data_IF_463570396215
#
_entry.id   IF_463570396215
#
_cell.length_a   1.000
_cell.length_b   1.000
_cell.length_c   1.000
_cell.angle_alpha   90.00
_cell.angle_beta   90.00
_cell.angle_gamma   90.00
#
_symmetry.space_group_name_H-M   'P 1'
#
loop_
_entity.id
_entity.type
_entity.pdbx_description
1 polymer ?
#
# COMPACT_ATOMS: atom_id res chain seq x y z
N UNK A 1 -10.36 -20.18 -1.94
CA UNK A 1 -8.89 -20.00 -1.53
C UNK A 1 -8.35 -21.24 -0.65
N UNK A 2 -8.69 -21.53 0.21
CA UNK A 2 -8.15 -23.17 0.63
C UNK A 2 -8.19 -24.36 -0.21
N UNK A 3 -8.87 -24.06 -1.25
CA UNK A 3 -8.56 -25.27 -2.36
C UNK A 3 -7.12 -25.19 -3.39
N UNK A 4 -6.88 -24.25 -3.48
CA UNK A 4 -5.61 -23.56 -4.48
C UNK A 4 -4.59 -23.98 -4.00
N UNK A 5 -4.41 -23.81 -2.96
CA UNK A 5 -2.94 -23.91 -1.79
C UNK A 5 -2.90 -26.23 -1.74
N UNK A 6 -3.79 -26.51 -1.60
CA UNK A 6 -4.02 -27.86 -1.67
C UNK A 6 -3.73 -28.72 -2.60
N UNK A 7 -3.94 -27.87 -3.85
CA UNK A 7 -4.15 -28.08 -5.33
C UNK A 7 -2.52 -28.14 -5.88
N UNK A 8 -2.12 -27.01 -5.19
CA UNK A 8 -0.27 -26.67 -5.52
C UNK A 8 0.75 -27.43 -4.64
N UNK A 9 0.58 -28.47 -3.46
CA UNK A 9 1.39 -29.17 -2.81
C UNK A 9 1.07 -30.41 -3.29
N UNK A 10 -0.18 -30.91 -3.84
CA UNK A 10 -0.60 -31.89 -5.11
C UNK A 10 0.36 -32.02 -5.60
N UNK A 11 0.25 -31.00 -6.60
CA UNK A 11 1.29 -30.94 -7.67
C UNK A 11 2.28 -30.73 -8.04
N UNK A 12 3.13 -30.25 -6.76
CA UNK A 12 4.20 -29.82 -6.42
C UNK A 12 4.66 -31.76 -6.37
N UNK A 13 4.46 -32.37 -4.88
CA UNK A 13 4.37 -33.86 -5.01
C UNK A 13 3.95 -34.52 -6.22
N UNK A 14 2.98 -34.39 -6.90
CA UNK A 14 3.42 -34.96 -8.66
C UNK A 14 4.55 -34.41 -9.31
N UNK A 15 5.32 -33.43 -9.34
CA UNK A 15 6.37 -33.02 -10.00
C UNK A 15 7.80 -33.31 -9.60
N UNK A 16 8.12 -34.13 -8.41
CA UNK A 16 8.96 -34.86 -7.89
C UNK A 16 8.96 -36.02 -8.33
N UNK A 17 7.71 -36.66 -8.85
CA UNK A 17 8.01 -37.81 -9.28
C UNK A 17 7.67 -38.42 -10.69
N UNK A 18 8.33 -37.01 -11.62
CA UNK A 18 7.98 -36.88 -13.02
C UNK A 18 6.92 -36.82 -13.39
N UNK A 19 5.72 -35.92 -12.91
CA UNK A 19 4.68 -35.81 -13.63
C UNK A 19 4.94 -34.69 -14.55
N UNK A 20 3.50 -34.70 -15.34
CA UNK A 20 3.90 -33.57 -16.72
C UNK A 20 3.53 -32.06 -16.15
N UNK A 21 3.79 -31.24 -16.81
CA UNK A 21 3.30 -29.80 -16.50
C UNK A 21 1.68 -29.48 -16.30
N UNK A 22 1.27 -28.56 -15.48
CA UNK A 22 -0.11 -28.44 -15.59
C UNK A 22 -0.48 -27.70 -16.80
N UNK A 23 -1.68 -28.10 -17.52
CA UNK A 23 -2.51 -26.99 -18.72
C UNK A 23 -2.90 -25.89 -18.28
N UNK A 24 -3.08 -25.61 -17.13
CA UNK A 24 -3.36 -24.05 -17.15
C UNK A 24 -1.89 -23.18 -16.79
N UNK A 25 -2.14 -22.10 -17.67
CA UNK A 25 -0.62 -21.64 -18.01
C UNK A 25 -0.34 -20.26 -16.75
N UNK A 26 -1.55 -20.01 -15.86
CA UNK A 26 -0.99 -19.43 -14.52
C UNK A 26 -0.19 -21.03 -13.56
N UNK A 27 -0.90 -21.39 -13.51
CA UNK A 27 -0.37 -22.65 -12.52
C UNK A 27 0.43 -22.87 -12.99
N UNK A 28 1.23 -22.91 -14.47
CA UNK A 28 2.29 -23.53 -15.18
C UNK A 28 3.81 -22.53 -14.51
N UNK A 29 3.01 -20.76 -14.99
CA UNK A 29 4.24 -19.79 -14.17
C UNK A 29 4.59 -20.05 -12.84
N UNK A 30 3.67 -20.59 -11.80
CA UNK A 30 3.79 -20.63 -10.43
C UNK A 30 4.72 -21.61 -10.23
N UNK A 31 4.33 -23.09 -11.00
CA UNK A 31 5.38 -24.22 -10.72
C UNK A 31 6.97 -23.95 -11.71
N UNK A 32 6.69 -23.41 -12.67
CA UNK A 32 8.03 -22.72 -13.29
C UNK A 32 8.93 -22.32 -12.05
N UNK A 33 8.69 -20.81 -11.31
CA UNK A 33 9.07 -19.98 -10.62
C UNK A 33 9.37 -21.18 -9.19
N UNK A 34 8.61 -21.61 -9.02
CA UNK A 34 9.01 -22.49 -7.80
C UNK A 34 10.25 -23.77 -8.38
N UNK A 35 10.14 -24.04 -9.55
CA UNK A 35 10.98 -24.77 -9.64
C UNK A 35 12.63 -24.19 -10.29
N UNK A 36 12.53 -22.28 -10.24
CA UNK A 36 14.00 -22.10 -10.13
C UNK A 36 14.13 -21.39 -9.00
N UNK A 37 13.49 -21.10 -7.94
CA UNK A 37 13.71 -20.65 -6.65
C UNK A 37 14.47 -21.87 -5.99
N UNK A 38 13.89 -23.70 -6.50
CA UNK A 38 14.59 -24.69 -5.62
C UNK A 38 15.93 -24.99 -6.28
N UNK A 39 16.22 -24.31 -7.51
CA UNK A 39 17.27 -23.96 -8.65
C UNK A 39 18.38 -23.59 -7.55
N UNK A 40 18.09 -22.25 -7.68
CA UNK A 40 18.88 -21.23 -6.45
C UNK A 40 19.14 -22.00 -4.79
N UNK A 41 18.22 -22.42 -4.44
CA UNK A 41 18.16 -22.77 -3.27
C UNK A 41 18.96 -24.14 -2.87
N UNK A 42 19.43 -24.68 -3.88
CA UNK A 42 20.34 -25.89 -3.75
C UNK A 42 21.85 -25.43 -3.57
N UNK A 43 22.31 -24.11 -3.72
CA UNK A 43 23.35 -23.94 -2.54
C UNK A 43 23.28 -24.46 -1.72
N UNK A 44 24.26 -25.54 -1.11
CA UNK A 44 24.11 -25.87 -0.08
C UNK A 44 24.74 -24.65 1.13
N UNK A 45 24.68 -24.03 1.94
CA UNK A 45 24.84 -23.12 3.27
C UNK A 45 26.83 -23.65 3.51
N UNK A 46 27.94 -23.06 3.50
CA UNK A 46 28.88 -23.18 3.97
C UNK A 46 29.40 -24.03 5.05
N UNK A 47 30.02 -25.22 5.48
CA UNK A 47 29.58 -25.21 6.98
C UNK A 47 30.15 -24.63 7.89
N UNK A 48 30.73 -23.53 7.63
CA UNK A 48 30.97 -22.58 8.84
C UNK A 48 29.81 -21.56 9.02
N UNK A 49 28.88 -21.32 7.72
CA UNK A 49 27.63 -20.44 8.23
C UNK A 49 26.75 -21.76 8.75
N UNK A 50 26.87 -23.41 8.74
CA UNK A 50 25.74 -24.03 9.46
C UNK A 50 26.35 -24.10 11.22
N UNK A 51 27.69 -23.87 11.29
CA UNK A 51 28.63 -23.99 12.68
C UNK A 51 28.10 -23.27 13.78
N UNK A 52 27.89 -21.94 12.93
CA UNK A 52 27.45 -20.51 13.32
C UNK A 52 26.28 -20.62 13.95
N UNK A 53 25.68 -21.27 13.03
CA UNK A 53 24.10 -20.54 13.35
C UNK A 53 23.25 -21.82 14.55
N UNK A 54 24.07 -22.98 14.37
CA UNK A 54 24.00 -23.97 15.33
C UNK A 54 24.57 -22.76 16.81
N UNK A 55 25.27 -22.19 16.89
CA UNK A 55 25.90 -21.85 17.91
C UNK A 55 24.75 -20.69 18.28
N UNK A 56 24.58 -19.96 17.65
CA UNK A 56 23.56 -18.48 18.04
C UNK A 56 22.15 -19.53 18.50
N UNK A 57 21.99 -20.28 17.79
CA UNK A 57 20.74 -21.52 18.04
C UNK A 57 20.38 -22.05 19.45
N UNK A 58 21.60 -22.61 19.96
CA UNK A 58 21.75 -22.94 21.36
C UNK A 58 22.19 -21.65 21.90
N UNK A 59 22.81 -20.73 22.11
CA UNK A 59 22.45 -19.64 22.64
C UNK A 59 21.49 -19.18 23.26
N UNK A 60 20.08 -18.83 22.25
CA UNK A 60 19.20 -18.32 22.19
C UNK A 60 18.18 -18.95 22.99
N UNK A 61 18.48 -20.42 22.77
CA UNK A 61 17.82 -21.56 23.00
C UNK A 61 17.71 -21.47 25.12
N UNK A 62 19.09 -21.39 25.03
CA UNK A 62 19.30 -20.96 26.62
C UNK A 62 18.94 -20.00 27.15
N UNK A 63 19.32 -18.63 26.36
CA UNK A 63 18.68 -17.62 27.00
C UNK A 63 17.08 -17.46 27.24
N UNK A 64 16.09 -18.60 26.70
CA UNK A 64 14.73 -18.46 26.39
C UNK A 64 14.78 -19.75 27.51
N UNK A 65 15.17 -20.24 28.10
CA UNK A 65 14.86 -21.20 28.94
C UNK A 65 15.41 -20.81 30.48
N UNK A 66 16.16 -19.38 30.50
CA UNK A 66 16.41 -18.77 31.70
C UNK A 66 15.63 -18.53 31.58
N UNK A 67 14.88 -17.52 31.10
CA UNK A 67 13.89 -16.41 31.01
C UNK A 67 12.78 -17.20 31.00
N UNK A 68 11.91 -18.63 31.26
CA UNK A 68 10.80 -18.67 31.51
C UNK A 68 10.52 -19.32 33.06
N UNK A 69 9.34 -18.35 33.03
CA UNK A 69 9.20 -18.41 34.84
C UNK A 69 8.18 -19.58 35.10
N UNK A 70 8.13 -20.08 36.34
CA UNK A 70 8.50 -21.82 36.74
C UNK A 70 6.76 -22.29 36.43
N UNK A 71 6.97 -23.16 35.94
CA UNK A 71 5.08 -23.93 36.15
C UNK A 71 4.23 -23.81 35.24
N UNK A 72 4.13 -24.60 34.59
CA UNK A 72 2.45 -24.56 33.53
C UNK A 72 2.24 -26.41 33.62
N UNK A 73 1.55 -26.71 34.22
CA UNK A 73 1.02 -27.73 34.17
C UNK A 73 0.80 -29.11 33.15
N UNK A 74 1.77 -30.26 33.17
CA UNK A 74 1.76 -31.35 32.54
C UNK A 74 0.45 -31.81 32.29
N UNK A 75 -0.15 -31.71 30.94
CA UNK A 75 -1.47 -32.35 30.17
C UNK A 75 -0.67 -33.37 29.64
N UNK A 76 -1.13 -34.49 30.08
CA UNK A 76 -0.72 -36.08 29.19
C UNK A 76 -1.53 -36.29 27.76
N UNK A 77 -0.88 -35.90 26.70
CA UNK A 77 -1.78 -36.34 25.39
C UNK A 77 -0.43 -36.58 24.81
N UNK A 78 0.65 -37.82 24.42
CA UNK A 78 1.38 -37.47 23.60
C UNK A 78 1.30 -37.91 21.97
N UNK A 79 0.07 -37.69 22.03
CA UNK A 79 -0.69 -38.04 20.04
C UNK A 79 -0.75 -37.03 19.78
N UNK A 80 -1.24 -35.25 20.24
CA UNK A 80 -1.39 -34.28 19.77
C UNK A 80 -0.07 -33.82 20.21
N UNK A 81 1.30 -34.05 20.29
CA UNK A 81 2.34 -33.39 20.48
C UNK A 81 3.21 -32.78 19.22
N UNK A 82 2.95 -34.45 18.10
CA UNK A 82 3.79 -33.71 16.75
C UNK A 82 3.03 -32.72 15.82
N UNK A 83 1.73 -32.99 15.82
CA UNK A 83 1.43 -31.48 15.31
C UNK A 83 1.61 -30.28 15.28
N UNK A 84 1.68 -30.23 17.08
CA UNK A 84 1.80 -28.72 18.04
C UNK A 84 3.17 -28.37 17.44
N UNK A 85 4.28 -29.29 17.35
CA UNK A 85 5.70 -28.95 17.10
C UNK A 85 5.65 -28.10 15.62
N UNK A 86 5.02 -28.94 14.52
CA UNK A 86 4.81 -28.25 13.61
C UNK A 86 4.14 -27.60 13.08
N UNK A 87 2.83 -27.46 13.78
CA UNK A 87 1.97 -25.79 13.73
C UNK A 87 3.30 -24.37 14.66
N UNK A 88 3.98 -24.78 15.73
CA UNK A 88 4.77 -24.12 16.20
C UNK A 88 5.91 -23.48 15.46
N UNK A 89 6.04 -24.17 14.67
CA UNK A 89 7.18 -24.30 14.03
C UNK A 89 7.00 -23.44 12.55
N UNK A 90 5.70 -23.99 12.12
CA UNK A 90 4.64 -23.52 10.86
C UNK A 90 4.70 -21.74 11.22
N UNK A 91 4.42 -21.61 12.46
CA UNK A 91 4.06 -20.75 12.75
C UNK A 91 5.29 -19.94 13.15
N UNK A 92 6.03 -20.25 13.95
CA UNK A 92 7.34 -19.63 14.09
C UNK A 92 7.52 -19.03 12.86
N UNK A 93 7.80 -19.49 11.31
CA UNK A 93 8.53 -19.50 10.39
C UNK A 93 7.70 -18.40 9.30
N UNK A 94 6.56 -18.31 9.71
CA UNK A 94 5.66 -17.33 9.39
C UNK A 94 5.58 -16.00 10.07
N UNK A 95 6.07 -16.38 11.56
CA UNK A 95 6.15 -15.07 11.68
C UNK A 95 7.28 -14.63 11.76
N UNK A 96 8.29 -15.38 11.85
CA UNK A 96 9.76 -14.90 11.02
C UNK A 96 9.66 -14.44 9.70
N UNK A 97 9.12 -14.76 8.75
CA UNK A 97 9.05 -14.50 7.24
C UNK A 97 8.21 -12.90 7.60
N UNK A 98 7.02 -12.53 8.45
CA UNK A 98 6.29 -11.60 8.51
C UNK A 98 7.24 -10.36 9.21
N UNK A 99 8.13 -10.72 9.96
CA UNK A 99 8.94 -9.71 10.43
C UNK A 99 10.21 -9.66 9.29
N UNK A 100 10.48 -10.35 8.22
CA UNK A 100 12.00 -9.90 7.30
C UNK A 100 10.54 -9.67 5.88
N UNK A 101 9.46 -9.63 6.01
CA UNK A 101 8.87 -8.68 5.31
C UNK A 101 8.56 -7.38 5.43
N UNK A 102 8.34 -7.24 6.23
CA UNK A 102 8.44 -5.94 6.97
C UNK A 102 9.57 -5.46 6.97
N UNK A 103 10.64 -5.59 7.06
CA UNK A 103 12.00 -5.19 6.82
C UNK A 103 12.52 -5.03 5.40
N UNK A 104 12.06 -6.08 4.68
CA UNK A 104 12.14 -5.93 2.74
C UNK A 104 11.71 -4.64 2.43
N UNK A 105 10.22 -4.44 2.89
CA UNK A 105 9.49 -3.04 2.61
C UNK A 105 10.43 -1.83 2.27
N UNK A 106 10.99 -1.58 3.31
CA UNK A 106 12.47 -0.46 3.27
C UNK A 106 13.74 -0.59 2.34
N UNK A 107 13.59 -1.89 2.22
CA UNK A 107 15.12 -2.40 1.55
C UNK A 107 14.86 -1.46 -0.12
N UNK A 108 16.28 -1.12 -0.25
CA UNK A 108 16.68 -0.04 -1.29
C UNK A 108 17.68 -0.56 -2.64
N UNK A 109 17.46 -0.47 -4.04
CA UNK A 109 18.41 -1.17 -4.81
C UNK A 109 19.68 -1.51 -4.46
N UNK A 110 19.93 -2.86 -4.57
CA UNK A 110 21.72 -3.03 -3.78
C UNK A 110 21.42 -3.37 -2.52
N UNK A 111 20.43 -3.39 -1.71
CA UNK A 111 20.30 -4.13 -0.10
C UNK A 111 19.93 -5.09 -0.31
N UNK A 112 20.89 -6.49 0.59
CA UNK A 112 20.33 -7.94 0.82
C UNK A 112 19.13 -8.25 0.97
N UNK A 113 18.22 -7.64 1.28
CA UNK A 113 17.06 -8.18 1.25
C UNK A 113 16.06 -7.08 -0.04
N UNK A 114 16.31 -6.51 -0.73
CA UNK A 114 15.95 -6.46 -2.32
C UNK A 114 15.61 -7.27 -2.87
N UNK A 115 15.81 -8.52 -3.70
CA UNK A 115 15.32 -9.20 -3.96
C UNK A 115 14.44 -9.85 -3.67
N UNK A 116 13.71 -10.16 -2.37
CA UNK A 116 12.66 -10.45 -1.62
C UNK A 116 11.50 -9.31 -1.15
N UNK A 117 11.78 -7.96 -1.48
CA UNK A 117 10.87 -7.05 -1.85
C UNK A 117 10.17 -6.76 -3.40
N UNK A 118 11.19 -7.48 -4.07
CA UNK A 118 10.88 -7.93 -5.37
C UNK A 118 10.05 -8.93 -5.57
N UNK A 119 10.56 -9.80 -4.80
CA UNK A 119 9.34 -11.22 -5.08
C UNK A 119 8.00 -10.96 -4.33
N UNK A 120 8.14 -10.57 -3.41
CA UNK A 120 6.96 -9.92 -2.52
C UNK A 120 5.78 -9.00 -3.88
N UNK A 121 6.34 -8.26 -4.19
CA UNK A 121 5.73 -7.25 -5.33
C UNK A 121 4.62 -7.81 -6.40
N UNK A 122 5.49 -8.93 -6.88
CA UNK A 122 5.04 -9.74 -8.11
C UNK A 122 3.71 -11.11 -7.24
N UNK A 123 4.08 -11.32 -6.26
CA UNK A 123 3.40 -12.56 -5.80
C UNK A 123 2.43 -11.67 -5.33
N UNK A 124 1.90 -10.59 -4.56
CA UNK A 124 0.98 -9.79 -3.60
C UNK A 124 0.27 -8.81 -5.27
N UNK A 125 0.88 -8.91 -6.32
CA UNK A 125 0.11 -8.61 -7.64
C UNK A 125 -0.06 -6.90 -6.94
N UNK A 126 0.99 -5.93 -6.94
CA UNK A 126 0.91 -4.51 -6.87
C UNK A 126 0.78 -4.22 -8.03
N UNK A 127 -0.37 -3.10 -8.33
CA UNK A 127 -0.62 -2.69 -9.40
C UNK A 127 0.66 -1.15 -9.86
N UNK A 128 0.16 -1.22 -11.08
CA UNK A 128 1.38 -0.14 -11.96
C UNK A 128 1.78 1.04 -11.13
N UNK A 129 0.35 1.87 -11.07
CA UNK A 129 0.83 2.82 -10.25
C UNK A 129 1.69 3.12 -8.82
N UNK A 130 1.17 1.92 -8.09
CA UNK A 130 1.54 1.59 -6.66
C UNK A 130 3.25 1.52 -7.12
N UNK A 131 3.38 0.41 -8.35
CA UNK A 131 5.07 -0.04 -8.32
C UNK A 131 5.94 1.66 -8.75
N UNK A 132 5.02 2.12 -9.63
CA UNK A 132 5.99 3.36 -9.80
C UNK A 132 5.93 4.66 -9.01
N UNK A 133 5.13 4.32 -8.03
CA UNK A 133 5.09 5.37 -7.07
C UNK A 133 6.41 4.60 -6.00
N UNK A 134 6.51 3.32 -6.00
CA UNK A 134 7.39 3.23 -5.20
C UNK A 134 8.79 2.80 -5.87
N UNK A 135 8.73 3.12 -6.82
CA UNK A 135 9.87 3.50 -7.62
C UNK A 135 10.81 4.68 -7.70
N UNK A 136 9.63 5.84 -7.60
CA UNK A 136 9.74 7.23 -7.30
C UNK A 136 10.49 7.59 -5.83
N UNK A 137 10.16 6.90 -5.11
CA UNK A 137 10.42 6.47 -3.30
C UNK A 137 11.84 6.16 -3.66
N UNK A 138 12.40 4.74 -3.89
CA UNK A 138 13.46 4.04 -4.04
C UNK A 138 14.18 5.15 -4.42
N UNK A 139 14.28 6.04 -6.04
CA UNK A 139 14.98 7.09 -6.14
C UNK A 139 15.36 8.28 -5.19
N UNK A 140 14.15 8.39 -4.44
CA UNK A 140 14.14 9.67 -3.75
C UNK A 140 15.29 9.02 -1.93
N UNK A 141 14.93 7.94 -1.68
CA UNK A 141 15.69 7.30 -0.38
C UNK A 141 17.37 7.28 -1.27
N UNK A 142 17.56 6.67 -2.09
CA UNK A 142 18.95 6.79 -2.88
C UNK A 142 19.76 7.70 -3.15
N UNK A 143 18.95 8.92 -3.37
CA UNK A 143 19.73 9.80 -3.59
C UNK A 143 19.59 11.02 -2.74
N UNK A 144 18.71 10.54 -1.13
CA UNK A 144 18.86 11.18 0.25
C UNK A 144 20.39 10.83 0.74
N UNK A 145 20.39 9.35 0.64
CA UNK A 145 21.54 8.97 1.19
C UNK A 145 23.24 9.20 0.66
N UNK A 146 22.58 9.89 -0.43
CA UNK A 146 23.76 10.11 -1.60
C UNK A 146 24.57 8.68 -1.95
N UNK A 147 23.59 7.93 -2.30
CA UNK A 147 23.62 6.58 -3.35
C UNK A 147 24.10 7.01 -5.01
N UNK A 148 24.63 6.31 -5.89
CA UNK A 148 24.49 5.97 -7.06
C UNK A 148 22.86 5.63 -7.29
N UNK A 149 22.20 6.15 -8.23
CA UNK A 149 20.83 5.63 -8.64
C UNK A 149 21.18 4.88 -10.06
N UNK A 150 20.55 2.88 -9.61
CA UNK A 150 20.81 2.47 -10.51
C UNK A 150 20.10 2.22 -12.08
N UNK A 151 20.47 2.14 -13.18
CA UNK A 151 20.46 2.16 -14.32
C UNK A 151 18.70 1.71 -14.40
N UNK A 152 18.61 0.64 -14.10
CA UNK A 152 17.29 -0.47 -13.52
C UNK A 152 16.34 0.07 -13.09
N UNK A 153 16.53 0.93 -11.95
CA UNK A 153 15.52 1.84 -11.32
C UNK A 153 14.56 2.84 -12.09
N UNK A 154 15.95 3.23 -13.05
CA UNK A 154 14.90 4.61 -13.24
C UNK A 154 13.94 4.06 -14.80
N UNK A 155 14.93 2.97 -15.85
CA UNK A 155 14.21 2.18 -16.89
C UNK A 155 12.64 1.67 -15.54
N UNK A 156 12.78 0.89 -14.84
CA UNK A 156 12.00 -0.04 -13.94
C UNK A 156 10.84 1.70 -13.49
N UNK A 157 10.93 2.73 -13.32
CA UNK A 157 10.39 3.71 -12.98
C UNK A 157 9.25 4.10 -14.33
N UNK A 158 10.02 4.37 -15.48
CA UNK A 158 9.78 4.36 -16.96
C UNK A 158 8.58 3.49 -17.46
N UNK A 159 9.14 2.03 -17.27
CA UNK A 159 8.41 0.93 -17.91
C UNK A 159 7.01 0.76 -16.74
N UNK A 160 7.10 1.26 -15.57
CA UNK A 160 5.75 1.14 -14.93
C UNK A 160 4.52 2.27 -15.26
N UNK A 161 5.29 3.56 -15.13
CA UNK A 161 4.60 4.86 -15.23
C UNK A 161 3.90 4.26 -16.84
N UNK A 162 4.59 3.75 -17.80
CA UNK A 162 3.79 3.56 -18.82
C UNK A 162 3.12 2.53 -18.98
N UNK A 163 3.29 1.39 -18.29
CA UNK A 163 2.13 0.44 -17.92
C UNK A 163 1.27 1.01 -17.25
N UNK A 164 0.86 1.87 -15.89
CA UNK A 164 -0.28 2.40 -15.74
C UNK A 164 -1.08 3.68 -16.71
N UNK A 165 -0.09 3.91 -17.45
CA UNK A 165 -1.51 4.76 -18.66
C UNK A 165 -1.71 3.67 -19.74
N UNK A 166 -1.27 2.44 -19.93
CA UNK A 166 -1.91 1.84 -20.85
C UNK A 166 -2.91 0.74 -19.75
N UNK A 167 -3.20 0.57 -19.01
CA UNK A 167 -4.12 0.28 -17.87
C UNK A 167 -4.95 1.43 -17.71
N UNK A 168 -5.32 2.58 -17.96
CA UNK A 168 -6.07 3.85 -18.13
C UNK A 168 -6.79 3.51 -19.62
N UNK A 169 -5.92 3.70 -20.43
CA UNK A 169 -6.73 3.11 -21.91
C UNK A 169 -7.90 1.77 -22.14
N UNK A 170 -7.41 0.92 -21.14
CA UNK A 170 -8.14 -0.42 -21.38
C UNK A 170 -9.28 -0.27 -20.16
N UNK A 171 -9.17 1.25 -18.98
CA UNK A 171 -9.96 0.83 -17.80
C UNK A 171 -11.78 1.58 -18.41
N UNK A 172 -12.53 1.04 -17.43
CA UNK A 172 -13.84 1.49 -17.84
C UNK A 172 -13.72 2.86 -17.44
N UNK A 173 -14.51 3.81 -18.49
CA UNK A 173 -14.73 5.26 -18.67
C UNK A 173 -15.07 6.24 -17.58
N UNK A 174 -16.15 5.61 -16.83
CA UNK A 174 -16.72 5.53 -15.56
C UNK A 174 -14.94 6.28 -14.16
N UNK A 175 -14.28 5.36 -14.42
CA UNK A 175 -13.03 5.29 -13.65
C UNK A 175 -11.63 5.96 -14.35
N UNK A 176 -11.91 5.91 -15.72
CA UNK A 176 -10.60 6.70 -16.48
C UNK A 176 -10.18 8.31 -15.99
N UNK A 177 -11.10 8.93 -15.54
CA UNK A 177 -11.04 10.30 -15.19
C UNK A 177 -10.56 10.34 -13.99
N UNK A 178 -10.36 9.22 -13.03
CA UNK A 178 -9.93 9.28 -11.71
C UNK A 178 -8.85 8.47 -11.54
N UNK A 179 -8.62 7.85 -12.30
CA UNK A 179 -7.27 7.24 -12.60
C UNK A 179 -6.17 8.01 -13.22
N UNK A 180 -6.31 8.91 -14.33
CA UNK A 180 -5.98 10.16 -15.02
C UNK A 180 -5.42 10.79 -14.43
N UNK A 181 -6.46 11.43 -13.18
CA UNK A 181 -5.83 12.25 -12.19
C UNK A 181 -4.52 11.88 -11.10
N UNK A 182 -4.88 10.55 -10.39
CA UNK A 182 -3.87 9.80 -9.85
C UNK A 182 -2.30 9.74 -11.07
N UNK A 183 -2.47 9.43 -12.07
CA UNK A 183 -1.82 9.45 -13.00
C UNK A 183 -0.67 11.26 -13.17
N UNK A 184 -1.52 12.01 -13.39
CA UNK A 184 -1.07 13.35 -13.31
C UNK A 184 -0.13 14.20 -11.83
N UNK A 185 -0.79 13.51 -11.20
CA UNK A 185 0.08 13.94 -9.57
C UNK A 185 1.39 13.01 -9.65
N UNK A 186 1.19 12.01 -9.96
CA UNK A 186 2.29 10.92 -9.83
C UNK A 186 3.28 11.31 -10.86
N UNK A 187 3.01 11.63 -11.93
CA UNK A 187 3.97 11.62 -12.82
C UNK A 187 4.47 13.50 -12.88
N UNK A 188 4.19 14.45 -12.12
CA UNK A 188 4.22 15.45 -11.74
C UNK A 188 5.45 15.24 -10.55
N UNK A 189 5.12 14.54 -9.69
CA UNK A 189 6.25 14.30 -8.51
C UNK A 189 7.38 13.42 -8.80
N UNK A 190 7.08 12.68 -9.90
CA UNK A 190 8.58 12.24 -10.63
C UNK A 190 9.13 12.83 -11.71
N UNK A 191 9.01 13.89 -12.12
CA UNK A 191 8.96 14.42 -13.15
C UNK A 191 10.29 15.92 -12.14
N UNK A 192 9.27 16.24 -11.16
CA UNK A 192 10.20 16.94 -10.26
C UNK A 192 11.46 16.34 -9.45
N UNK A 193 11.29 15.46 -9.03
CA UNK A 193 12.11 14.22 -8.52
C UNK A 193 13.48 14.13 -9.62
N UNK A 194 13.13 13.33 -10.60
CA UNK A 194 14.05 13.19 -11.91
C UNK A 194 14.82 14.33 -11.91
N UNK A 195 14.27 15.40 -11.97
CA UNK A 195 14.79 16.76 -12.42
C UNK A 195 16.00 17.56 -11.47
N UNK A 196 15.26 16.65 -10.28
CA UNK A 196 16.69 17.26 -9.04
C UNK A 196 17.31 16.27 -8.27
N UNK A 197 17.84 15.01 -9.17
CA UNK A 197 18.40 13.99 -8.78
C UNK A 197 19.15 13.99 -10.37
N UNK A 198 19.20 14.40 -11.04
CA UNK A 198 19.92 14.13 -12.45
C UNK A 198 21.34 14.61 -12.37
N UNK A 199 21.82 15.11 -11.28
CA UNK A 199 22.93 15.76 -10.86
C UNK A 199 23.41 14.49 -10.09
N UNK A 200 22.83 13.83 -9.83
CA UNK A 200 23.75 12.52 -9.02
C UNK A 200 23.65 11.11 -9.59
N UNK A 201 23.04 11.22 -11.14
CA UNK A 201 23.13 9.48 -11.50
C UNK A 201 24.28 9.37 -12.62
N UNK A 202 24.11 8.53 -12.17
CA UNK A 202 25.82 8.04 -13.21
C UNK A 202 25.71 8.22 -15.02
N UNK A 203 27.05 8.08 -15.43
CA UNK A 203 27.28 8.74 -16.67
C UNK A 203 26.04 7.71 -17.66
N UNK A 204 26.19 6.11 -17.15
CA UNK A 204 25.87 4.97 -17.55
C UNK A 204 24.51 4.88 -17.90
N UNK A 205 24.08 5.71 -16.43
CA UNK A 205 22.47 6.04 -16.55
C UNK A 205 21.43 7.53 -16.69
N UNK A 206 21.88 8.10 -17.50
CA UNK A 206 21.54 9.46 -18.49
C UNK A 206 20.48 9.05 -19.22
N UNK A 207 20.27 7.18 -20.45
CA UNK A 207 19.59 7.87 -20.84
C UNK A 207 18.53 7.09 -20.17
N UNK A 208 18.34 6.28 -19.21
CA UNK A 208 17.51 5.67 -18.48
C UNK A 208 16.75 6.55 -17.74
N UNK A 209 17.55 7.97 -17.33
CA UNK A 209 17.12 9.10 -16.34
C UNK A 209 16.36 10.16 -17.68
N UNK A 210 16.31 9.96 -18.75
CA UNK A 210 15.86 10.91 -19.68
C UNK A 210 14.64 10.20 -20.52
N UNK A 211 14.48 8.43 -20.61
CA UNK A 211 13.63 8.00 -20.62
C UNK A 211 12.54 7.99 -19.35
N UNK A 212 12.90 8.05 -18.30
CA UNK A 212 12.16 8.19 -17.45
C UNK A 212 11.28 9.58 -17.07
N UNK A 213 12.49 10.35 -17.53
CA UNK A 213 11.46 11.83 -17.62
C UNK A 213 10.41 12.17 -18.66
N UNK A 214 10.72 11.61 -19.83
CA UNK A 214 10.14 10.99 -21.08
C UNK A 214 8.76 10.33 -20.69
N UNK A 215 8.81 9.59 -20.04
CA UNK A 215 7.27 8.48 -19.42
C UNK A 215 6.88 9.23 -18.78
N UNK A 216 7.15 10.39 -17.47
CA UNK A 216 6.66 11.30 -16.62
C UNK A 216 5.75 12.05 -17.36
N UNK A 217 7.02 13.10 -18.48
CA UNK A 217 5.94 14.17 -18.77
C UNK A 217 5.17 13.27 -20.09
N UNK A 218 4.95 12.55 -20.89
CA UNK A 218 3.85 11.77 -21.73
C UNK A 218 2.29 11.94 -20.21
N UNK A 219 2.77 11.20 -19.44
CA UNK A 219 1.55 11.32 -18.04
C UNK A 219 0.96 12.29 -17.93
N UNK A 220 1.75 13.23 -17.61
CA UNK A 220 1.36 14.49 -17.63
C UNK A 220 0.43 15.46 -18.76
N UNK A 221 1.06 15.30 -19.74
CA UNK A 221 0.40 15.66 -21.14
C UNK A 221 -1.02 14.79 -21.19
N UNK A 222 -0.84 13.55 -21.26
CA UNK A 222 -2.39 13.18 -20.95
C UNK A 222 -3.11 13.10 -20.51
N UNK A 223 -2.78 13.33 -18.87
CA UNK A 223 -3.79 13.63 -17.82
C UNK A 223 -4.55 15.32 -17.89
N UNK A 224 -3.63 16.13 -18.48
CA UNK A 224 -3.95 17.51 -18.99
C UNK A 224 -4.66 17.44 -20.17
N UNK A 225 -4.49 16.58 -21.26
CA UNK A 225 -5.84 16.62 -22.04
C UNK A 225 -7.14 16.59 -22.32
N UNK A 226 -7.45 15.28 -20.93
CA UNK A 226 -8.60 14.66 -20.57
C UNK A 226 -9.51 15.45 -19.46
N UNK A 227 -8.49 16.24 -18.86
CA UNK A 227 -9.06 17.29 -18.10
C UNK A 227 -9.60 18.60 -19.01
N UNK A 228 -8.76 19.05 -19.85
CA UNK A 228 -9.16 19.99 -20.97
C UNK A 228 -10.72 19.21 -21.85
N UNK A 229 -10.77 18.54 -22.11
CA UNK A 229 -11.61 17.75 -22.78
C UNK A 229 -12.63 17.77 -22.11
N UNK A 230 -12.80 17.47 -20.83
CA UNK A 230 -14.33 17.48 -19.48
C UNK A 230 -14.65 18.96 -19.24
N UNK A 231 -13.87 19.90 -19.32
CA UNK A 231 -13.72 21.20 -19.49
C UNK A 231 -14.51 22.02 -20.35
N UNK A 232 -14.82 21.29 -21.57
CA UNK A 232 -15.22 21.97 -22.52
C UNK A 232 -16.43 22.11 -22.93
N UNK A 233 -17.45 23.06 -22.13
CA UNK A 233 -18.93 22.91 -22.04
C UNK A 233 -19.84 22.50 -22.81
N UNK A 234 -19.44 22.09 -23.89
CA UNK A 234 -20.11 21.21 -24.90
C UNK A 234 -20.15 19.55 -24.85
N UNK A 235 -19.79 19.27 -23.66
CA UNK A 235 -19.81 17.71 -23.02
C UNK A 235 -20.73 17.65 -22.30
N UNK A 236 -20.74 19.04 -21.59
CA UNK A 236 -21.58 18.96 -19.96
C UNK A 236 -22.92 19.22 -20.66
N UNK A 237 -23.62 19.38 -21.65
CA UNK A 237 -24.89 19.75 -22.06
C UNK A 237 -25.45 18.12 -22.41
N UNK A 238 -24.68 17.49 -22.62
CA UNK A 238 -25.75 15.87 -22.32
C UNK A 238 -26.07 15.21 -20.87
N UNK A 239 -25.19 16.04 -20.12
CA UNK A 239 -25.55 15.39 -18.68
C UNK A 239 -25.84 16.90 -18.08
N UNK A 240 -26.40 18.16 -18.43
CA UNK A 240 -26.80 19.19 -18.21
C UNK A 240 -28.65 18.83 -18.20
N UNK A 241 -29.04 17.79 -17.54
CA UNK A 241 -30.56 18.03 -16.86
C UNK A 241 -30.68 18.24 -14.86
N UNK A 242 -28.85 18.24 -14.68
CA UNK A 242 -29.36 18.55 -13.49
C UNK A 242 -28.93 19.86 -13.06
N UNK A 243 -29.68 21.07 -12.42
CA UNK A 243 -29.33 22.27 -11.94
C UNK A 243 -27.69 21.95 -11.14
N UNK A 244 -27.24 23.58 -11.20
CA UNK A 244 -25.93 23.64 -10.26
C UNK A 244 -26.33 23.32 -9.09
N UNK A 245 -27.77 23.03 -8.73
CA UNK A 245 -27.42 22.57 -6.85
C UNK A 245 -27.33 21.11 -6.98
N UNK A 246 -27.97 20.28 -7.85
CA UNK A 246 -27.92 18.91 -7.96
C UNK A 246 -26.48 18.60 -8.24
N UNK A 247 -25.78 19.02 -9.18
CA UNK A 247 -24.22 19.08 -9.22
C UNK A 247 -23.12 19.06 -7.99
N UNK A 248 -23.54 20.41 -6.83
CA UNK A 248 -23.07 20.40 -6.01
C UNK A 248 -23.57 19.78 -4.92
N UNK A 249 -24.86 19.32 -5.05
CA UNK A 249 -25.18 18.30 -3.87
C UNK A 249 -24.33 16.77 -4.34
N UNK A 250 -24.31 16.09 -5.53
CA UNK A 250 -23.64 14.83 -5.99
C UNK A 250 -22.15 14.98 -5.41
N UNK A 251 -21.31 16.26 -5.77
CA UNK A 251 -20.00 16.70 -5.42
C UNK A 251 -19.77 16.28 -3.88
N UNK A 252 -20.91 16.77 -3.11
CA UNK A 252 -20.44 16.76 -1.80
C UNK A 252 -20.76 15.27 -1.28
N UNK A 253 -22.03 14.56 -1.46
CA UNK A 253 -22.09 13.55 -0.98
C UNK A 253 -20.79 12.78 -1.41
N UNK A 254 -20.30 12.60 -2.94
CA UNK A 254 -19.33 11.57 -3.16
C UNK A 254 -17.87 12.26 -2.28
N UNK A 255 -17.80 13.28 -1.82
CA UNK A 255 -16.30 13.67 -1.20
C UNK A 255 -16.80 12.98 0.30
N UNK A 256 -18.03 12.47 0.78
CA UNK A 256 -18.54 12.74 2.10
C UNK A 256 -18.37 10.91 2.02
N UNK A 257 -18.60 10.48 1.13
CA UNK A 257 -18.58 8.84 0.75
C UNK A 257 -17.23 8.51 0.84
N UNK A 258 -16.07 9.44 0.40
CA UNK A 258 -14.66 9.07 0.52
C UNK A 258 -14.37 9.31 1.90
N UNK A 259 -14.56 10.57 2.42
CA UNK A 259 -13.98 10.86 3.56
C UNK A 259 -14.69 10.82 5.33
N UNK A 260 -15.90 9.84 4.92
CA UNK A 260 -16.58 9.47 6.02
C UNK A 260 -17.24 8.23 5.67
N UNK A 261 -16.18 7.28 4.92
CA UNK A 261 -16.97 6.50 4.61
C UNK A 261 -17.94 5.12 5.49
N UNK A 262 -17.95 5.39 6.54
CA UNK A 262 -19.13 4.69 7.69
C UNK A 262 -20.14 5.65 8.36
N UNK A 263 -20.64 6.33 7.04
CA UNK A 263 -21.76 7.37 7.68
C UNK A 263 -22.35 7.58 6.02
N UNK A 264 -23.87 7.02 6.26
CA UNK A 264 -24.68 7.19 5.18
C UNK A 264 -24.48 8.66 4.60
N UNK A 265 -24.23 8.87 3.24
CA UNK A 265 -23.94 10.13 2.78
C UNK A 265 -25.01 10.72 2.39
N UNK A 266 -26.07 10.39 2.44
CA UNK A 266 -27.36 10.55 2.19
C UNK A 266 -28.32 11.67 3.27
N UNK A 267 -28.29 11.30 4.66
CA UNK A 267 -28.86 11.19 6.12
C UNK A 267 -27.86 12.79 6.02
N UNK A 268 -26.36 12.28 6.20
CA UNK A 268 -25.66 13.73 6.30
C UNK A 268 -26.01 14.71 5.58
N UNK A 269 -26.51 14.52 4.36
CA UNK A 269 -26.56 15.86 3.62
C UNK A 269 -27.96 16.15 3.70
N UNK A 270 -28.93 15.73 4.10
CA UNK A 270 -30.32 15.95 4.63
C UNK A 270 -29.96 16.91 5.93
N UNK A 271 -29.37 16.73 6.50
CA UNK A 271 -29.16 17.57 7.90
C UNK A 271 -29.27 19.02 7.66
N UNK A 272 -28.84 19.71 6.44
CA UNK A 272 -28.23 20.76 5.51
C UNK A 272 -27.44 21.55 6.40
N UNK A 273 -26.45 20.99 6.82
CA UNK A 273 -25.08 21.46 7.77
C UNK A 273 -24.23 21.93 6.37
N UNK A 274 -23.39 22.81 6.60
CA UNK A 274 -22.91 23.40 5.40
C UNK A 274 -21.54 22.07 5.84
N UNK A 275 -20.71 21.91 3.95
CA UNK A 275 -19.54 21.17 4.04
C UNK A 275 -18.03 20.78 4.86
N UNK A 276 -17.82 22.02 5.42
CA UNK A 276 -17.17 22.57 6.65
C UNK A 276 -17.35 22.08 8.03
N UNK A 277 -18.86 21.96 8.31
CA UNK A 277 -19.28 21.66 9.35
C UNK A 277 -19.21 20.14 9.47
N UNK A 278 -19.59 19.44 8.63
CA UNK A 278 -19.59 17.61 8.15
C UNK A 278 -18.66 17.31 8.34
N UNK A 279 -17.49 18.19 7.50
CA UNK A 279 -16.07 17.58 7.81
C UNK A 279 -14.91 17.54 8.59
N UNK A 280 -15.16 18.54 9.92
CA UNK A 280 -15.19 18.57 11.51
C UNK A 280 -15.55 17.92 12.23
N UNK A 281 -16.88 17.50 11.95
CA UNK A 281 -17.97 16.38 12.71
C UNK A 281 -17.58 15.07 12.24
N UNK A 282 -17.77 15.04 11.02
CA UNK A 282 -16.69 13.27 10.75
C UNK A 282 -15.49 13.36 11.73
N UNK A 283 -14.56 14.28 11.08
CA UNK A 283 -12.70 13.79 11.74
C UNK A 283 -13.05 13.65 13.23
N UNK A 284 -13.96 14.38 13.71
CA UNK A 284 -13.96 14.32 15.53
C UNK A 284 -14.60 12.73 16.19
N UNK A 285 -15.69 12.11 15.24
CA UNK A 285 -16.11 11.19 15.16
C UNK A 285 -14.98 10.03 15.04
N UNK A 286 -13.94 10.20 14.18
CA UNK A 286 -13.29 9.48 13.82
C UNK A 286 -12.06 9.46 15.24
N UNK A 287 -12.13 10.36 15.62
CA UNK A 287 -10.76 10.71 16.64
C UNK A 287 -11.82 10.19 17.70
N UNK A 288 -13.14 10.16 18.25
CA UNK A 288 -13.50 10.08 19.54
C UNK A 288 -14.21 8.06 19.62
N UNK A 289 -14.77 7.64 18.53
CA UNK A 289 -15.36 6.40 18.47
C UNK A 289 -14.11 5.59 17.79
N UNK A 290 -14.44 4.57 18.28
CA UNK A 290 -13.29 3.09 17.04
C UNK A 290 -14.20 2.53 16.38
N UNK A 291 -15.79 2.85 15.82
CA UNK A 291 -16.27 2.83 14.82
C UNK A 291 -17.84 3.92 14.74
N UNK A 292 -17.25 4.84 14.39
CA UNK A 292 -18.29 5.72 14.10
C UNK A 292 -19.42 5.34 13.39
N UNK A 293 -20.55 6.12 13.60
CA UNK A 293 -21.58 5.64 12.68
C UNK A 293 -22.57 6.96 12.71
N UNK A 294 -23.33 7.26 11.59
CA UNK A 294 -23.84 8.67 11.04
C UNK A 294 -24.29 9.17 12.14
N UNK A 295 -24.97 8.50 12.89
CA UNK A 295 -25.38 8.96 14.55
C UNK A 295 -24.76 10.37 14.76
N UNK A 296 -23.39 9.33 15.59
CA UNK A 296 -22.33 9.80 15.91
C UNK A 296 -21.78 11.62 15.40
N UNK A 297 -21.87 11.15 14.38
CA UNK A 297 -21.75 12.53 13.27
C UNK A 297 -22.84 13.42 13.05
N UNK A 298 -24.15 13.40 12.98
CA UNK A 298 -24.99 14.22 13.41
C UNK A 298 -25.58 14.64 14.90
N UNK A 299 -25.15 13.92 16.04
CA UNK A 299 -24.85 14.59 16.98
C UNK A 299 -23.83 15.74 17.36
N UNK A 300 -22.60 15.42 16.67
CA UNK A 300 -21.45 16.45 16.49
C UNK A 300 -22.24 17.90 16.16
N UNK A 301 -22.87 17.34 15.14
CA UNK A 301 -22.80 18.82 13.87
C UNK A 301 -24.24 19.37 14.69
N UNK A 302 -25.22 18.78 15.66
CA UNK A 302 -26.45 19.40 16.55
C UNK A 302 -25.73 20.12 17.37
N UNK A 303 -24.63 19.83 18.16
CA UNK A 303 -24.39 20.43 19.09
C UNK A 303 -23.50 21.84 18.35
N UNK A 304 -23.26 21.77 17.41
CA UNK A 304 -22.52 22.40 16.94
C UNK A 304 -23.17 23.92 16.28
N UNK A 305 -24.30 23.69 15.38
CA UNK A 305 -25.25 24.32 14.95
C UNK A 305 -26.59 24.43 15.57
N UNK A 306 -26.91 23.73 16.41
CA UNK A 306 -28.62 23.87 17.36
C UNK A 306 -28.07 24.47 18.60
N UNK A 307 -26.78 23.50 19.38
CA UNK A 307 -26.48 23.92 20.62
C UNK A 307 -25.79 25.17 20.98
N UNK A 308 -25.10 25.66 19.80
CA UNK A 308 -23.75 26.62 19.45
C UNK A 308 -22.79 26.39 20.08
N UNK A 309 -22.37 24.84 20.30
CA UNK A 309 -21.22 24.58 21.25
C UNK A 309 -20.00 24.57 20.06
N UNK A 310 -18.79 25.47 20.67
CA UNK A 310 -17.66 25.63 19.90
C UNK A 310 -16.97 24.09 19.38
N UNK A 311 -16.29 23.91 18.67
CA UNK A 311 -15.65 22.83 18.42
C UNK A 311 -14.32 22.11 19.53
N UNK A 312 -14.36 23.63 20.46
CA UNK A 312 -13.55 22.87 21.32
C UNK A 312 -13.91 22.39 22.59
N UNK A 313 -15.04 23.19 22.91
CA UNK A 313 -16.41 22.41 23.73
C UNK A 313 -16.94 20.97 23.18
N UNK A 314 -17.25 20.90 22.28
CA UNK A 314 -17.06 19.17 21.73
C UNK A 314 -16.36 18.62 21.48
N UNK A 315 -14.93 18.68 21.35
CA UNK A 315 -13.91 17.57 21.84
C UNK A 315 -13.58 17.39 23.28
N UNK A 316 -13.52 18.78 24.35
CA UNK A 316 -13.79 18.81 25.28
C UNK A 316 -15.31 17.65 25.80
N UNK A 317 -16.18 17.58 25.52
CA UNK A 317 -17.63 16.97 25.95
C UNK A 317 -17.36 14.91 25.14
N UNK A 318 -15.95 15.15 24.26
CA UNK A 318 -16.54 14.36 23.63
C UNK A 318 -15.02 13.01 24.22
N UNK A 319 -14.44 13.99 25.69
CA UNK A 319 -13.34 13.08 26.56
C UNK A 319 -12.00 13.18 25.55
N UNK A 320 -12.10 13.93 24.42
CA UNK A 320 -11.04 14.21 23.16
C UNK A 320 -9.55 15.47 24.41
N UNK A 321 -8.93 15.10 25.66
CA UNK A 321 -8.28 15.87 26.20
C UNK A 321 -7.11 16.38 24.88
N UNK A 322 -7.31 17.95 25.17
CA UNK A 322 -6.39 18.93 24.08
C UNK A 322 -5.00 18.18 23.87
N UNK A 323 -4.57 17.72 22.60
CA UNK A 323 -3.03 17.82 21.89
C UNK A 323 -3.23 19.54 22.17
N UNK A 324 -2.31 20.33 22.81
CA UNK A 324 -2.25 21.74 22.89
C UNK A 324 -2.04 22.56 21.44
N UNK A 325 -3.00 23.08 21.14
CA UNK A 325 -2.64 24.64 20.43
C UNK A 325 -1.53 24.94 21.04
N UNK A 326 -0.44 25.06 20.09
CA UNK A 326 0.66 25.62 20.44
C UNK A 326 0.35 27.26 21.19
N UNK A 327 0.69 27.99 21.96
CA UNK A 327 0.74 29.38 22.12
C UNK A 327 1.32 30.12 21.05
N UNK A 328 1.50 30.39 19.87
CA UNK A 328 2.41 31.06 19.36
C UNK A 328 1.59 31.74 17.95
N UNK A 329 1.07 32.16 17.56
CA UNK A 329 0.84 32.92 16.67
C UNK A 329 -0.43 33.79 16.64
N UNK A 330 0.01 34.86 17.44
CA UNK A 330 -1.21 36.12 16.96
C UNK A 330 0.18 37.17 16.41
N UNK A 331 0.15 37.08 14.90
CA UNK A 331 0.44 38.12 14.33
C UNK A 331 -0.15 39.40 14.77
N UNK A 332 0.59 40.64 15.07
CA UNK A 332 0.21 41.76 15.10
C UNK A 332 0.18 42.62 13.34
#
# INVERSE_FOLDING_TARGET
MQDQASQLDEYLRRLDGGGEPPRDPELAALVSLAGTLRGMARQEPSPAFVASLEQRLLQRAQDLRRARPAAVPRFSGVWRLGWASVAALALALVLASAGTIYAAQGSLPGDPLYPLKRATEVVLGTGHFDRAAERGEEIAALASQGRSIPEYVLDELAQETEAALAEIESAPEDQRAALLDKLGDLSERHYQLLSRVAGQVAPEAEDALWHAMEASRRGLERAGEMIEKRRDPRTENETSGMSRAEQKAARSAQFLAEKCAFADSEELLASGASRGTLMRACRLATEAFAQPTTEDVLSIVNWHEVEGLSWAEIRERLGLRGGGASPGSRRK
#
